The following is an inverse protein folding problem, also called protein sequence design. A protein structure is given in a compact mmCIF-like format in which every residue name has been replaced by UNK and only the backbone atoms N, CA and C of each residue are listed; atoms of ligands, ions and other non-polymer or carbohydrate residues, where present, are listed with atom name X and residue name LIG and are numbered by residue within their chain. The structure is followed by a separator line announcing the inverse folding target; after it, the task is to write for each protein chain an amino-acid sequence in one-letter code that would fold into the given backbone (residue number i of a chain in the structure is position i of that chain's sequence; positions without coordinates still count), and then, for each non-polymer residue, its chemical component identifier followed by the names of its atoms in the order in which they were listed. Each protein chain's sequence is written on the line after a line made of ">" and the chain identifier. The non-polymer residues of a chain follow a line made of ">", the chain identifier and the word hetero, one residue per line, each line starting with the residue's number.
data_IF_821988777130
#
_entry.id   IF_821988777130
#
_cell.length_a   1.000
_cell.length_b   1.000
_cell.length_c   1.000
_cell.angle_alpha   90.00
_cell.angle_beta   90.00
_cell.angle_gamma   90.00
#
_symmetry.space_group_name_H-M   'P 1'
#
loop_
_entity.id
_entity.type
_entity.pdbx_description
1 polymer ?
#
# COMPACT_ATOMS: atom_id res chain seq x y z
N UNK A 1 26.87 -43.16 32.53
CA UNK A 1 27.27 -42.29 34.03
C UNK A 1 25.94 -41.35 33.71
N UNK A 2 24.88 -41.13 33.80
CA UNK A 2 24.44 -40.98 34.90
C UNK A 2 24.58 -40.23 35.53
N UNK A 3 23.57 -38.85 35.60
CA UNK A 3 22.81 -38.56 36.35
C UNK A 3 21.65 -37.73 36.52
N UNK A 4 20.45 -37.89 36.54
CA UNK A 4 18.95 -37.13 36.74
C UNK A 4 19.34 -35.79 37.52
N UNK A 5 18.71 -34.80 37.84
CA UNK A 5 17.61 -34.27 38.95
C UNK A 5 16.54 -33.27 38.34
N UNK A 6 15.40 -33.73 38.45
CA UNK A 6 14.35 -33.16 38.35
C UNK A 6 14.07 -32.63 39.54
N UNK A 7 13.60 -30.96 39.44
CA UNK A 7 13.09 -30.77 40.47
C UNK A 7 11.59 -29.90 39.90
N UNK A 8 11.01 -29.86 40.88
CA UNK A 8 9.32 -29.58 40.59
C UNK A 8 8.80 -28.22 41.20
N UNK A 9 7.77 -27.59 40.17
CA UNK A 9 6.95 -26.56 40.81
C UNK A 9 6.71 -26.67 42.11
N UNK A 10 5.69 -25.07 42.51
CA UNK A 10 4.52 -25.11 43.04
C UNK A 10 3.77 -24.24 42.73
N UNK A 11 2.99 -24.41 42.35
CA UNK A 11 1.61 -23.65 42.04
C UNK A 11 1.04 -22.73 43.14
N UNK A 12 0.77 -21.43 42.73
CA UNK A 12 0.24 -20.45 44.05
C UNK A 12 -1.51 -19.67 43.06
N UNK A 13 -2.24 -19.97 43.93
CA UNK A 13 -3.43 -19.83 43.64
C UNK A 13 -3.83 -18.26 43.67
N UNK A 14 -5.15 -17.89 42.77
CA UNK A 14 -5.75 -16.56 42.58
C UNK A 14 -6.47 -16.59 44.02
N UNK A 15 -6.63 -15.05 44.49
CA UNK A 15 -7.84 -15.04 44.72
C UNK A 15 -8.86 -13.93 44.00
N UNK A 16 -10.59 -13.99 43.94
CA UNK A 16 -11.70 -13.42 43.41
C UNK A 16 -11.65 -12.58 43.69
N UNK A 17 -11.84 -11.37 43.53
CA UNK A 17 -12.64 -10.06 43.91
C UNK A 17 -13.79 -9.81 43.43
N UNK A 18 -14.97 -10.38 43.84
CA UNK A 18 -16.16 -9.43 43.70
C UNK A 18 -16.51 -8.59 44.08
N UNK A 19 -17.14 -7.22 43.35
CA UNK A 19 -17.34 -6.04 43.27
C UNK A 19 -19.03 -5.59 43.03
N UNK A 20 -20.08 -5.91 44.04
CA UNK A 20 -21.47 -5.23 43.32
C UNK A 20 -22.04 -4.40 42.72
N UNK A 21 -23.74 -4.47 42.51
CA UNK A 21 -23.66 -3.38 41.16
C UNK A 21 -24.38 -2.12 42.65
N UNK A 22 -24.40 -1.37 41.62
CA UNK A 22 -25.41 0.02 42.88
C UNK A 22 -25.36 0.99 41.06
N UNK A 23 -27.25 0.56 40.90
CA UNK A 23 -27.89 1.42 40.18
C UNK A 23 -28.49 2.75 41.08
N UNK A 24 -28.40 3.49 40.01
CA UNK A 24 -29.32 5.21 40.44
C UNK A 24 -29.89 5.71 39.05
N UNK A 25 -31.07 5.18 39.09
CA UNK A 25 -32.17 5.76 38.24
C UNK A 25 -32.97 7.46 38.73
N UNK A 26 -33.06 7.60 37.81
CA UNK A 26 -33.61 9.85 38.06
C UNK A 26 -34.08 9.74 36.50
N UNK A 27 -35.86 9.67 36.47
CA UNK A 27 -36.52 10.24 35.43
C UNK A 27 -36.97 12.36 35.28
N UNK A 28 -37.36 12.46 34.61
CA UNK A 28 -37.94 13.39 34.51
C UNK A 28 -37.36 14.53 33.35
N UNK A 29 -38.21 15.00 32.81
CA UNK A 29 -39.64 15.24 32.50
C UNK A 29 -39.76 16.30 30.99
N UNK A 30 -41.16 15.92 30.63
CA UNK A 30 -41.80 16.66 29.28
C UNK A 30 -41.41 17.99 29.42
N UNK A 31 -41.33 19.02 28.55
CA UNK A 31 -42.45 20.01 27.88
C UNK A 31 -42.79 20.54 26.42
N UNK A 32 -43.96 20.24 26.40
CA UNK A 32 -44.62 20.61 25.19
C UNK A 32 -45.11 22.19 25.30
N UNK A 33 -44.96 22.58 23.96
CA UNK A 33 -45.66 24.41 23.82
C UNK A 33 -46.01 23.85 22.39
N UNK A 34 -47.34 24.26 21.94
CA UNK A 34 -47.46 23.95 20.55
C UNK A 34 -48.43 25.50 20.36
N UNK A 35 -48.29 25.72 18.68
CA UNK A 35 -49.05 26.24 18.01
C UNK A 35 -48.51 28.10 18.29
N UNK A 36 -49.13 28.31 16.79
CA UNK A 36 -50.50 29.07 16.09
C UNK A 36 -49.67 29.70 14.82
N UNK A 37 -50.26 29.49 13.72
CA UNK A 37 -50.96 29.62 12.30
C UNK A 37 -51.24 31.09 12.63
N UNK A 38 -50.78 31.90 11.40
CA UNK A 38 -52.06 32.06 10.06
C UNK A 38 -51.16 33.08 9.00
N UNK A 39 -51.68 32.36 7.50
CA UNK A 39 -52.32 33.10 6.13
C UNK A 39 -51.17 33.86 5.27
N UNK A 40 -51.04 33.54 4.44
CA UNK A 40 -51.62 34.02 3.24
C UNK A 40 -51.18 34.27 1.81
N UNK A 41 -51.38 33.61 0.95
CA UNK A 41 -50.63 33.46 -0.85
C UNK A 41 -50.45 34.72 -1.23
N UNK A 42 -50.25 34.87 -2.51
CA UNK A 42 -49.67 34.13 -3.70
C UNK A 42 -48.31 34.86 -4.26
N UNK A 43 -47.52 34.45 -4.97
CA UNK A 43 -46.76 35.03 -6.30
C UNK A 43 -45.66 33.77 -7.03
N UNK A 44 -46.59 34.01 -8.16
CA UNK A 44 -45.99 33.25 -9.49
C UNK A 44 -44.58 32.40 -9.28
N UNK A 45 -44.98 31.07 -9.64
CA UNK A 45 -44.55 30.23 -10.23
C UNK A 45 -43.81 30.77 -11.33
N UNK A 46 -41.88 31.12 -11.25
CA UNK A 46 -41.09 30.28 -12.47
C UNK A 46 -40.63 29.38 -11.78
N UNK A 47 -40.56 28.34 -12.98
CA UNK A 47 -40.31 26.98 -13.24
C UNK A 47 -38.78 27.53 -13.36
N UNK A 48 -37.39 27.14 -12.41
CA UNK A 48 -35.69 26.96 -12.44
C UNK A 48 -36.45 25.32 -12.65
N UNK A 49 -35.73 25.24 -14.26
CA UNK A 49 -35.19 24.00 -14.32
C UNK A 49 -33.96 23.65 -14.31
N UNK A 50 -33.69 22.88 -12.71
CA UNK A 50 -32.47 22.19 -12.26
C UNK A 50 -31.95 21.35 -13.32
N UNK A 51 -30.32 21.56 -13.59
CA UNK A 51 -30.31 21.08 -14.40
C UNK A 51 -30.02 19.22 -14.06
N UNK A 52 -30.74 18.45 -14.86
CA UNK A 52 -30.50 17.02 -14.61
C UNK A 52 -29.09 16.55 -14.66
N UNK A 53 -28.67 16.37 -13.86
CA UNK A 53 -27.11 15.90 -14.11
C UNK A 53 -27.77 14.50 -14.03
N UNK A 54 -27.66 14.35 -15.21
CA UNK A 54 -27.53 12.81 -15.77
C UNK A 54 -25.74 11.95 -14.80
N UNK A 55 -26.04 11.57 -14.57
CA UNK A 55 -25.09 10.60 -13.38
C UNK A 55 -24.68 9.51 -14.62
N UNK A 56 -23.42 9.97 -15.42
CA UNK A 56 -22.86 9.09 -15.76
C UNK A 56 -22.63 7.48 -15.40
N UNK A 57 -23.61 6.61 -15.45
CA UNK A 57 -23.36 4.93 -14.45
C UNK A 57 -22.37 4.57 -14.43
N UNK A 58 -21.42 4.49 -13.62
CA UNK A 58 -20.09 4.30 -13.75
C UNK A 58 -20.61 2.57 -14.23
N UNK A 59 -19.89 2.26 -15.32
CA UNK A 59 -19.79 0.70 -15.39
C UNK A 59 -19.44 0.12 -14.55
N UNK A 60 -20.16 -0.56 -13.76
CA UNK A 60 -19.41 -1.49 -12.33
C UNK A 60 -18.76 -2.17 -13.46
N UNK A 61 -17.68 -3.00 -13.21
CA UNK A 61 -16.60 -3.84 -14.10
C UNK A 61 -17.59 -4.96 -13.70
N UNK A 62 -17.76 -6.03 -14.64
CA UNK A 62 -17.99 -6.69 -14.58
C UNK A 62 -17.16 -8.48 -14.10
N UNK A 63 -17.68 -9.18 -12.98
CA UNK A 63 -17.19 -9.88 -12.26
C UNK A 63 -17.21 -11.37 -13.78
N UNK A 64 -16.25 -11.47 -14.00
CA UNK A 64 -16.41 -12.97 -15.17
C UNK A 64 -16.46 -14.18 -14.43
N UNK A 65 -17.27 -15.41 -14.98
CA UNK A 65 -17.31 -16.27 -14.20
C UNK A 65 -15.80 -17.47 -14.46
N UNK A 66 -15.56 -18.04 -13.74
CA UNK A 66 -14.77 -19.57 -13.42
C UNK A 66 -14.76 -20.23 -14.19
N UNK A 67 -13.86 -21.03 -14.51
CA UNK A 67 -14.09 -22.32 -15.25
C UNK A 67 -14.98 -23.06 -14.45
N UNK A 68 -15.57 -24.44 -15.11
CA UNK A 68 -16.54 -25.49 -14.15
C UNK A 68 -15.05 -26.36 -13.69
N UNK A 69 -14.51 -26.42 -14.23
CA UNK A 69 -13.22 -27.46 -14.09
C UNK A 69 -12.15 -27.09 -13.05
N UNK A 70 -11.49 -27.96 -12.24
CA UNK A 70 -10.63 -27.32 -10.60
C UNK A 70 -9.33 -26.78 -11.46
N UNK A 71 -8.74 -25.51 -11.33
CA UNK A 71 -7.57 -24.99 -11.23
C UNK A 71 -6.99 -24.64 -10.36
N UNK A 72 -5.73 -24.82 -10.09
CA UNK A 72 -5.11 -24.31 -9.12
C UNK A 72 -3.69 -22.89 -9.77
N UNK A 73 -3.77 -22.09 -9.23
CA UNK A 73 -3.52 -20.48 -10.04
C UNK A 73 -2.27 -20.63 -8.92
N UNK A 74 -1.57 -19.96 -9.31
CA UNK A 74 -0.22 -19.98 -8.58
C UNK A 74 0.33 -18.42 -8.77
N UNK A 75 0.53 -17.24 -7.67
CA UNK A 75 1.00 -16.09 -7.67
C UNK A 75 2.19 -16.17 -6.75
N UNK A 76 3.01 -14.81 -6.90
CA UNK A 76 4.45 -14.60 -6.50
C UNK A 76 4.97 -13.62 -6.57
N UNK A 77 5.70 -12.58 -5.96
CA UNK A 77 5.84 -11.30 -6.12
C UNK A 77 6.61 -10.27 -4.81
N UNK A 78 5.59 -8.96 -4.92
CA UNK A 78 5.66 -7.79 -4.27
C UNK A 78 4.89 -8.58 -2.84
N UNK A 79 6.11 -8.26 -1.80
CA UNK A 79 5.96 -8.35 -0.45
C UNK A 79 4.71 -7.24 -0.21
N UNK A 80 4.53 -5.88 -0.78
CA UNK A 80 3.73 -5.13 -0.16
C UNK A 80 2.26 -5.26 -0.86
N UNK A 81 1.91 -6.41 -1.85
CA UNK A 81 0.67 -6.73 -2.47
C UNK A 81 0.43 -7.67 -1.95
N UNK A 82 1.13 -8.88 -1.10
CA UNK A 82 0.99 -10.22 -0.87
C UNK A 82 -0.22 -10.08 0.15
N UNK A 83 0.13 -9.17 1.73
CA UNK A 83 -1.24 -9.19 2.42
C UNK A 83 -2.65 -9.43 1.78
N UNK A 84 -2.41 -8.65 0.95
CA UNK A 84 -3.77 -8.86 0.10
C UNK A 84 -4.30 -9.86 -0.51
N UNK A 85 -3.23 -10.32 -1.35
CA UNK A 85 -3.71 -11.62 -2.32
C UNK A 85 -3.85 -12.59 -0.90
N UNK A 86 -3.31 -12.99 0.43
CA UNK A 86 -3.22 -13.73 1.18
C UNK A 86 -5.08 -13.15 2.28
N UNK A 87 -5.48 -12.08 1.96
CA UNK A 87 -6.51 -11.94 2.13
C UNK A 87 -7.97 -12.28 1.05
N UNK A 88 -7.52 -12.10 -0.58
CA UNK A 88 -8.17 -12.54 -1.40
C UNK A 88 -8.52 -14.10 -1.71
N UNK A 89 -7.46 -14.92 -1.59
CA UNK A 89 -7.60 -16.40 -2.10
C UNK A 89 -8.52 -17.13 -0.98
N UNK A 90 -8.68 -16.95 0.28
CA UNK A 90 -9.19 -18.16 0.81
C UNK A 90 -11.00 -17.52 0.51
N UNK A 91 -11.26 -16.25 0.61
CA UNK A 91 -12.63 -15.87 0.14
C UNK A 91 -13.33 -16.08 -1.16
N UNK A 92 -12.06 -15.76 -2.19
CA UNK A 92 -12.34 -16.52 -3.41
C UNK A 92 -12.73 -17.98 -3.64
N UNK A 93 -11.37 -18.83 -3.23
CA UNK A 93 -11.49 -19.90 -3.10
C UNK A 93 -13.00 -20.81 -2.54
N UNK A 94 -13.30 -19.85 -1.34
CA UNK A 94 -14.48 -20.46 -0.68
C UNK A 94 -16.18 -20.29 -1.71
N UNK A 95 -15.70 -18.79 -2.48
CA UNK A 95 -16.65 -18.59 -3.14
C UNK A 95 -17.05 -19.58 -4.50
N UNK A 96 -15.68 -20.25 -4.69
CA UNK A 96 -15.71 -20.88 -6.12
C UNK A 96 -14.64 -21.72 -5.78
N UNK A 97 -15.04 -22.86 -5.09
CA UNK A 97 -14.37 -24.30 -4.94
C UNK A 97 -13.75 -25.16 -5.40
N UNK A 98 -13.66 -24.80 -6.54
CA UNK A 98 -13.18 -25.55 -8.10
C UNK A 98 -11.44 -24.53 -8.05
N UNK A 99 -12.06 -23.34 -7.80
CA UNK A 99 -10.47 -22.57 -7.59
C UNK A 99 -9.82 -22.23 -6.62
N UNK A 100 -8.16 -22.60 -6.66
CA UNK A 100 -7.54 -22.50 -5.39
C UNK A 100 -6.73 -21.57 -5.82
N UNK A 101 -5.80 -20.58 -5.06
CA UNK A 101 -4.75 -19.56 -5.30
C UNK A 101 -3.60 -19.65 -4.59
N UNK A 102 -2.87 -20.19 -4.51
CA UNK A 102 -1.30 -20.51 -3.83
C UNK A 102 -0.73 -18.94 -3.58
N UNK A 103 -0.21 -18.47 -3.09
CA UNK A 103 0.56 -17.34 -3.22
C UNK A 103 1.87 -16.73 -2.35
N UNK A 104 2.64 -16.18 -2.68
CA UNK A 104 3.91 -16.36 -1.91
C UNK A 104 4.60 -14.50 -2.50
N UNK A 105 5.24 -13.86 -1.18
CA UNK A 105 5.65 -12.98 -0.89
C UNK A 105 7.28 -13.25 -1.63
N UNK A 106 7.86 -13.10 -2.78
CA UNK A 106 8.84 -13.62 -3.06
C UNK A 106 9.71 -12.22 -3.29
N UNK A 107 9.21 -10.80 -3.56
CA UNK A 107 10.11 -9.56 -4.08
C UNK A 107 9.28 -9.60 -5.66
N UNK A 108 9.07 -8.25 -5.82
CA UNK A 108 8.45 -7.97 -7.00
C UNK A 108 9.39 -8.25 -8.56
N UNK A 109 10.57 -8.25 -8.21
CA UNK A 109 11.50 -8.64 -9.38
C UNK A 109 11.75 -10.37 -9.73
N UNK A 110 11.34 -11.09 -8.29
CA UNK A 110 10.72 -12.83 -8.30
C UNK A 110 9.43 -12.55 -9.57
N UNK A 111 8.36 -12.37 -9.08
CA UNK A 111 7.38 -11.88 -9.56
C UNK A 111 7.00 -11.86 -10.90
N UNK A 112 7.79 -10.33 -11.66
CA UNK A 112 8.20 -10.33 -12.43
C UNK A 112 9.16 -11.24 -13.49
N UNK A 113 9.87 -12.18 -13.55
CA UNK A 113 11.28 -12.59 -13.85
C UNK A 113 9.99 -13.91 -14.25
N UNK A 114 9.18 -14.64 -13.24
CA UNK A 114 8.36 -15.99 -13.24
C UNK A 114 7.23 -16.00 -14.12
N UNK A 115 6.67 -14.65 -14.07
CA UNK A 115 5.27 -14.07 -15.19
C UNK A 115 6.26 -14.33 -16.49
N UNK A 116 6.98 -13.80 -16.62
CA UNK A 116 7.82 -13.49 -18.00
C UNK A 116 8.72 -14.98 -18.86
N UNK A 117 8.42 -15.84 -17.64
CA UNK A 117 9.25 -16.99 -18.01
C UNK A 117 8.08 -18.10 -18.19
N UNK A 118 6.28 -17.72 -17.87
CA UNK A 118 5.88 -18.52 -17.57
C UNK A 118 5.58 -19.33 -16.34
N UNK A 119 6.26 -19.49 -15.69
CA UNK A 119 6.94 -20.07 -14.59
C UNK A 119 5.69 -20.32 -13.16
N UNK A 120 4.93 -19.36 -13.76
CA UNK A 120 3.79 -18.71 -12.88
C UNK A 120 2.73 -18.23 -13.47
N UNK A 121 1.30 -18.14 -12.70
CA UNK A 121 0.10 -17.47 -13.87
C UNK A 121 0.05 -16.07 -13.61
N UNK A 122 0.32 -15.56 -11.76
CA UNK A 122 0.15 -14.50 -11.50
C UNK A 122 1.54 -13.98 -11.08
N UNK A 123 2.43 -12.91 -11.68
CA UNK A 123 3.25 -11.80 -10.76
C UNK A 123 2.70 -10.95 -10.12
N UNK A 124 3.20 -10.82 -8.79
CA UNK A 124 3.09 -9.30 -8.17
C UNK A 124 3.84 -8.48 -8.06
N UNK A 125 3.47 -7.05 -8.51
CA UNK A 125 4.21 -5.83 -8.68
C UNK A 125 4.01 -5.03 -8.13
N UNK A 126 4.98 -3.84 -7.36
CA UNK A 126 4.25 -2.37 -6.89
C UNK A 126 4.91 -1.65 -8.09
N UNK A 127 5.69 -1.90 -8.90
CA UNK A 127 5.69 -0.79 -10.23
C UNK A 127 5.17 -1.69 -11.57
N UNK A 128 4.94 -0.74 -12.42
CA UNK A 128 5.28 -1.22 -14.02
C UNK A 128 6.29 -2.33 -14.64
N UNK A 129 5.70 -2.86 -15.69
CA UNK A 129 7.24 -3.23 -16.85
C UNK A 129 7.85 -1.83 -17.09
N UNK A 130 9.12 -1.98 -16.70
CA UNK A 130 9.97 -1.02 -17.67
C UNK A 130 9.87 -1.44 -19.23
N UNK A 131 10.47 -0.47 -19.83
CA UNK A 131 10.52 -0.37 -21.73
C UNK A 131 11.16 -1.58 -21.86
N UNK A 132 12.18 -2.25 -21.73
CA UNK A 132 12.93 -3.09 -21.58
C UNK A 132 12.38 -4.45 -21.01
N UNK A 133 11.47 -4.71 -19.84
CA UNK A 133 10.68 -5.96 -20.11
C UNK A 133 9.78 -5.86 -20.80
N UNK A 134 9.16 -5.09 -21.41
CA UNK A 134 7.98 -4.63 -22.16
C UNK A 134 8.33 -5.29 -23.89
N UNK A 135 9.92 -4.77 -23.94
CA UNK A 135 10.48 -5.20 -25.13
C UNK A 135 10.90 -6.32 -25.25
N UNK A 136 11.17 -7.13 -24.24
CA UNK A 136 11.57 -8.25 -23.79
C UNK A 136 10.31 -9.67 -24.03
N UNK A 137 9.52 -9.18 -23.71
CA UNK A 137 8.38 -10.30 -23.38
C UNK A 137 7.02 -9.43 -23.99
N UNK A 138 6.53 -9.10 -25.17
CA UNK A 138 5.77 -7.92 -25.54
C UNK A 138 4.52 -8.46 -25.34
N UNK A 139 3.94 -10.15 -24.66
CA UNK A 139 2.72 -10.51 -24.39
C UNK A 139 2.25 -10.26 -22.81
N UNK A 140 3.79 -9.86 -22.03
CA UNK A 140 3.39 -9.56 -21.17
C UNK A 140 2.36 -8.16 -20.57
N UNK A 141 1.65 -8.35 -19.70
CA UNK A 141 1.00 -7.56 -19.47
C UNK A 141 0.89 -6.69 -17.93
N UNK A 142 0.48 -5.57 -17.75
CA UNK A 142 0.42 -4.84 -16.30
C UNK A 142 -0.76 -4.50 -16.47
N UNK A 143 -1.36 -5.54 -15.06
CA UNK A 143 -2.92 -5.23 -14.58
C UNK A 143 -3.27 -4.36 -13.76
N UNK A 144 -3.73 -3.37 -13.63
CA UNK A 144 -3.41 -2.56 -11.85
C UNK A 144 -4.77 -3.11 -11.35
N UNK A 145 -4.60 -3.51 -10.11
CA UNK A 145 -5.15 -4.29 -9.14
C UNK A 145 -5.56 -2.90 -7.91
N UNK A 146 -4.93 -2.44 -7.46
CA UNK A 146 -5.45 -1.37 -6.43
C UNK A 146 -3.81 -0.30 -6.25
N UNK A 147 -4.64 1.01 -5.47
CA UNK A 147 -3.50 1.74 -5.05
C UNK A 147 -2.79 1.23 -3.89
N UNK A 148 -1.92 1.36 -3.71
CA UNK A 148 -0.92 1.86 -2.27
C UNK A 148 -0.32 2.76 -2.15
N UNK A 149 0.57 3.23 -1.35
CA UNK A 149 1.48 4.21 -0.74
C UNK A 149 2.59 2.75 0.04
N UNK A 150 4.13 3.71 -0.01
CA UNK A 150 4.94 3.24 0.90
C UNK A 150 5.67 4.19 1.95
N UNK A 151 5.51 3.86 2.62
CA UNK A 151 6.06 4.55 3.99
C UNK A 151 7.73 5.01 4.25
N UNK A 152 8.08 5.96 5.05
CA UNK A 152 9.32 5.93 5.55
C UNK A 152 9.24 5.80 6.87
N UNK A 153 9.56 5.35 7.33
CA UNK A 153 9.40 4.52 8.89
C UNK A 153 11.37 4.86 9.38
N UNK A 154 10.93 5.01 10.98
CA UNK A 154 12.30 5.16 11.43
C UNK A 154 12.00 4.70 13.22
N UNK A 155 13.46 4.04 13.34
CA UNK A 155 13.52 3.74 15.18
C UNK A 155 14.19 4.53 15.62
N UNK A 156 13.29 5.92 16.62
CA UNK A 156 13.99 6.46 17.26
C UNK A 156 13.85 6.28 18.75
N UNK A 157 13.85 6.03 19.92
CA UNK A 157 13.24 6.59 21.16
C UNK A 157 13.27 7.31 21.69
N UNK A 158 12.07 7.47 22.18
CA UNK A 158 11.96 8.86 22.90
C UNK A 158 11.49 10.55 21.57
N UNK A 159 11.33 10.26 20.53
CA UNK A 159 11.22 10.80 19.53
C UNK A 159 9.38 11.12 19.60
N UNK A 160 8.77 11.88 20.06
CA UNK A 160 7.62 11.59 20.15
C UNK A 160 6.66 12.51 18.50
N UNK A 161 5.95 11.76 17.58
CA UNK A 161 4.91 12.44 17.00
C UNK A 161 5.98 11.96 15.61
N UNK A 162 5.55 12.88 14.61
CA UNK A 162 6.09 12.61 13.12
C UNK A 162 7.18 13.15 12.82
N UNK A 163 8.45 12.73 12.36
CA UNK A 163 9.53 13.66 11.90
C UNK A 163 9.05 14.04 10.44
N UNK A 164 9.25 15.08 9.90
CA UNK A 164 9.66 15.68 8.60
C UNK A 164 10.55 15.39 8.00
N UNK A 165 10.45 14.74 7.12
CA UNK A 165 11.97 14.54 6.77
C UNK A 165 11.35 14.92 4.80
N UNK A 166 12.70 15.83 3.70
CA UNK A 166 12.68 16.25 2.56
C UNK A 166 13.00 14.91 1.62
N UNK A 167 13.02 14.52 -0.09
CA UNK A 167 13.92 13.79 -0.33
C UNK A 167 15.32 14.28 -0.09
N UNK A 168 15.71 15.75 -0.11
CA UNK A 168 17.24 15.96 0.45
C UNK A 168 17.74 15.55 0.99
N UNK A 169 17.30 15.30 2.26
CA UNK A 169 17.49 14.74 3.71
C UNK A 169 17.64 13.40 3.61
N UNK A 170 16.30 12.76 2.89
CA UNK A 170 16.35 10.93 3.11
C UNK A 170 17.83 10.70 2.20
N UNK A 171 18.21 11.22 0.94
CA UNK A 171 19.04 11.12 -0.21
C UNK A 171 20.35 11.25 0.73
N UNK A 172 20.65 12.17 1.30
CA UNK A 172 21.90 12.46 2.08
C UNK A 172 21.88 11.29 2.86
N UNK A 173 21.19 11.01 3.96
CA UNK A 173 20.97 9.61 5.10
C UNK A 173 21.72 8.73 3.94
N UNK A 174 20.99 8.31 2.55
CA UNK A 174 21.03 6.92 2.01
C UNK A 174 22.84 6.98 1.20
N UNK A 175 23.47 8.73 1.22
CA UNK A 175 24.51 8.90 0.27
C UNK A 175 25.41 8.48 1.63
N UNK A 176 25.10 8.45 3.12
CA UNK A 176 26.20 8.80 4.10
C UNK A 176 26.60 10.25 4.08
N UNK A 177 26.04 11.12 3.87
CA UNK A 177 26.49 12.58 4.16
C UNK A 177 26.10 13.06 5.60
N UNK A 178 24.24 12.40 6.02
CA UNK A 178 23.79 12.77 7.05
C UNK A 178 24.19 11.88 8.19
N UNK A 179 24.62 11.27 8.97
CA UNK A 179 25.01 10.38 9.94
C UNK A 179 24.66 10.32 10.87
N UNK A 180 23.75 10.94 11.57
CA UNK A 180 23.43 11.28 12.85
C UNK A 180 21.66 12.08 12.75
N UNK A 181 21.07 12.16 14.07
CA UNK A 181 18.95 11.49 13.82
C UNK A 181 19.30 13.89 14.33
N UNK A 182 20.54 14.30 15.12
CA UNK A 182 20.57 15.38 15.30
C UNK A 182 21.27 16.55 14.24
N UNK A 183 21.81 15.95 12.71
CA UNK A 183 21.76 17.04 12.14
C UNK A 183 21.20 18.21 12.01
N UNK A 184 22.00 18.77 11.79
CA UNK A 184 21.38 20.34 11.67
C UNK A 184 20.45 20.77 10.66
N UNK A 185 20.39 19.57 9.29
CA UNK A 185 19.79 19.24 8.29
C UNK A 185 18.45 18.71 8.34
N UNK A 186 18.39 17.82 9.63
CA UNK A 186 17.12 17.43 9.57
C UNK A 186 16.68 17.94 11.26
N UNK A 187 17.34 18.82 12.13
CA UNK A 187 16.99 19.82 12.87
C UNK A 187 16.04 20.52 12.68
N UNK A 188 16.26 21.57 11.48
CA UNK A 188 15.82 22.46 10.80
C UNK A 188 14.26 22.54 10.18
N UNK A 189 13.85 21.09 9.38
CA UNK A 189 12.56 20.77 9.28
C UNK A 189 11.68 20.37 10.12
N UNK A 190 12.58 20.39 11.45
CA UNK A 190 11.88 19.68 12.48
C UNK A 190 12.38 20.75 14.20
N UNK A 191 11.63 22.24 14.08
CA UNK A 191 12.02 22.87 15.08
C UNK A 191 11.24 22.40 16.57
N UNK A 192 11.60 22.74 17.33
CA UNK A 192 10.90 22.29 18.72
C UNK A 192 11.63 20.87 18.89
N UNK A 193 11.26 19.97 17.99
CA UNK A 193 11.51 18.69 18.60
C UNK A 193 13.00 18.63 18.61
N UNK A 194 13.57 17.47 19.59
CA UNK A 194 14.95 17.22 20.69
C UNK A 194 14.93 16.15 20.24
N UNK A 195 15.99 16.44 19.06
CA UNK A 195 16.84 14.75 18.27
C UNK A 195 17.57 14.39 18.64
N UNK A 196 17.99 13.50 19.02
CA UNK A 196 19.18 12.49 19.76
C UNK A 196 20.39 12.63 18.75
N UNK A 197 21.28 12.65 19.46
CA UNK A 197 22.89 12.34 18.80
C UNK A 197 23.12 10.56 18.27
N UNK A 198 21.68 10.29 18.22
CA UNK A 198 21.99 8.50 17.64
C UNK A 198 22.16 8.52 16.55
N UNK A 199 23.66 7.87 15.94
CA UNK A 199 23.61 7.26 14.87
C UNK A 199 22.72 6.67 13.69
N UNK A 200 22.70 7.46 12.85
CA UNK A 200 21.79 6.98 11.35
C UNK A 200 22.19 5.32 10.81
N UNK A 201 21.37 5.07 10.84
CA UNK A 201 21.41 3.34 9.95
C UNK A 201 20.34 3.15 9.38
N UNK A 202 20.56 3.05 7.90
CA UNK A 202 19.96 3.25 6.66
C UNK A 202 19.43 2.09 6.27
N UNK A 203 18.76 1.59 6.06
CA UNK A 203 18.04 -0.24 5.94
C UNK A 203 17.30 0.27 4.18
N UNK A 204 17.66 -0.70 3.96
CA UNK A 204 17.90 -1.31 2.44
C UNK A 204 16.99 -2.57 1.52
N UNK A 205 16.33 -3.17 1.38
CA UNK A 205 16.27 -4.08 0.89
C UNK A 205 17.12 -4.96 -0.18
N UNK A 206 17.85 -6.08 0.11
CA UNK A 206 18.66 -6.87 -0.95
C UNK A 206 18.21 -7.80 -1.74
N UNK A 207 16.66 -7.82 -1.75
CA UNK A 207 16.07 -8.88 -2.55
C UNK A 207 15.35 -7.71 -4.37
N UNK A 208 15.13 -7.90 -5.37
CA UNK A 208 14.44 -7.34 -6.46
C UNK A 208 13.24 -7.02 -5.97
N UNK A 209 12.58 -5.84 -5.57
CA UNK A 209 11.76 -5.50 -4.84
C UNK A 209 11.18 -3.75 -5.90
N UNK A 210 10.20 -3.61 -6.06
CA UNK A 210 9.68 -2.27 -6.50
C UNK A 210 9.32 -0.93 -5.39
N UNK A 211 9.53 -1.73 -3.91
CA UNK A 211 9.76 -0.75 -2.91
C UNK A 211 10.92 -0.07 -3.08
N UNK A 212 12.14 -0.71 -3.32
CA UNK A 212 13.22 -0.22 -3.97
C UNK A 212 13.06 0.75 -5.23
N UNK A 213 12.18 0.27 -5.94
CA UNK A 213 12.14 1.02 -7.01
C UNK A 213 10.95 2.25 -6.72
N UNK A 214 10.07 2.39 -5.87
CA UNK A 214 9.27 3.55 -5.35
C UNK A 214 10.22 4.39 -4.68
N UNK A 215 10.72 4.37 -3.68
CA UNK A 215 11.63 5.04 -2.76
C UNK A 215 12.82 5.76 -3.62
N UNK A 216 13.12 4.69 -4.47
CA UNK A 216 14.78 5.48 -5.50
C UNK A 216 14.10 6.81 -6.48
N UNK A 217 13.53 6.22 -6.84
CA UNK A 217 12.11 7.04 -8.25
C UNK A 217 12.04 8.48 -7.38
N UNK A 218 11.64 8.36 -5.80
CA UNK A 218 10.74 9.85 -4.96
C UNK A 218 12.03 10.34 -4.83
N UNK A 219 12.91 9.83 -4.58
CA UNK A 219 14.28 10.54 -4.33
C UNK A 219 14.88 11.35 -5.71
N UNK A 220 14.88 10.36 -6.84
CA UNK A 220 15.55 10.87 -8.11
C UNK A 220 14.61 11.59 -8.65
N UNK A 221 13.29 11.96 -8.24
CA UNK A 221 12.53 13.40 -8.74
C UNK A 221 12.78 14.25 -7.70
N UNK A 222 12.77 14.00 -6.22
CA UNK A 222 12.78 15.18 -5.53
C UNK A 222 13.98 15.73 -5.11
N UNK A 223 15.36 14.84 -5.60
CA UNK A 223 16.58 15.31 -5.71
C UNK A 223 17.67 14.76 -6.57
N UNK A 224 17.18 15.53 -7.95
CA UNK A 224 17.85 14.53 -9.01
C UNK A 224 19.40 15.49 -8.93
N UNK A 225 20.02 16.33 -8.38
CA UNK A 225 21.37 16.95 -8.50
C UNK A 225 22.11 15.68 -7.34
N UNK A 226 21.92 15.78 -6.41
CA UNK A 226 22.44 14.92 -5.40
C UNK A 226 22.63 13.19 -5.50
N UNK A 227 20.90 12.80 -5.54
CA UNK A 227 20.54 11.42 -6.01
C UNK A 227 21.33 11.01 -7.34
N UNK A 228 20.66 11.75 -8.52
CA UNK A 228 21.03 11.85 -9.69
C UNK A 228 19.32 11.03 -10.23
N UNK A 229 19.00 11.76 -11.35
CA UNK A 229 17.91 11.93 -12.14
C UNK A 229 17.06 10.42 -12.19
N UNK A 230 17.94 9.40 -12.84
CA UNK A 230 17.80 8.49 -13.37
C UNK A 230 18.26 7.42 -12.47
N UNK A 231 18.42 6.89 -10.84
CA UNK A 231 18.99 6.72 -10.03
C UNK A 231 18.17 5.39 -9.38
N UNK A 232 17.16 5.20 -9.95
CA UNK A 232 15.89 4.35 -9.65
C UNK A 232 15.94 2.90 -10.51
N UNK A 233 15.35 1.88 -9.86
CA UNK A 233 15.12 0.68 -10.06
C UNK A 233 14.87 -0.32 -8.86
N UNK A 234 14.36 -1.58 -9.68
CA UNK A 234 13.84 -2.76 -8.39
C UNK A 234 15.39 -3.80 -7.69
N UNK A 235 16.40 -2.93 -8.33
CA UNK A 235 17.65 -3.39 -7.62
C UNK A 235 18.84 -1.98 -7.95
N UNK A 236 19.24 -1.37 -7.33
CA UNK A 236 20.04 0.19 -7.56
C UNK A 236 21.40 -0.60 -6.79
N UNK A 237 22.87 -0.06 -7.39
CA UNK A 237 23.56 0.34 -5.98
C UNK A 237 23.80 1.74 -5.01
N UNK A 238 23.21 1.08 -3.67
CA UNK A 238 23.46 1.86 -2.81
C UNK A 238 24.79 1.78 -2.58
N UNK A 239 25.23 3.76 -2.08
CA UNK A 239 26.40 3.96 -1.98
C UNK A 239 27.23 2.86 -0.26
N UNK A 240 28.08 2.80 -0.38
CA UNK A 240 28.91 1.86 0.74
C UNK A 240 28.68 2.49 2.23
N UNK A 241 27.93 2.06 3.08
CA UNK A 241 27.59 3.04 4.03
C UNK A 241 28.15 2.31 5.55
N UNK A 242 29.42 2.27 6.15
CA UNK A 242 29.59 1.46 7.34
C UNK A 242 28.45 0.66 8.19
N UNK A 243 27.34 1.37 8.50
CA UNK A 243 26.19 1.72 9.31
C UNK A 243 24.60 0.94 8.48
N UNK A 244 25.09 0.85 7.41
CA UNK A 244 23.56 0.49 6.70
C UNK A 244 23.38 -1.10 6.51
N UNK A 245 22.56 -1.61 6.90
CA UNK A 245 21.98 -2.54 7.01
C UNK A 245 20.94 -3.27 5.42
N UNK A 246 20.77 -4.34 5.21
CA UNK A 246 19.91 -5.24 4.42
C UNK A 246 19.17 -6.06 5.10
N UNK A 247 18.01 -6.39 4.39
CA UNK A 247 17.16 -6.94 4.78
C UNK A 247 16.22 -7.51 3.19
N UNK A 248 15.26 -8.36 3.58
CA UNK A 248 14.24 -9.29 2.48
C UNK A 248 12.94 -8.81 2.65
N UNK A 249 12.09 -8.16 1.63
CA UNK A 249 10.53 -8.11 1.88
C UNK A 249 10.51 -7.30 3.05
N UNK A 250 9.10 -6.84 3.11
CA UNK A 250 8.61 -5.58 4.03
C UNK A 250 8.50 -6.18 5.34
N UNK A 251 8.29 -7.69 5.38
CA UNK A 251 8.54 -8.04 6.55
C UNK A 251 10.17 -8.37 7.30
N UNK A 252 10.72 -8.44 6.53
CA UNK A 252 12.35 -8.36 6.78
C UNK A 252 12.66 -6.78 7.51
N UNK A 253 11.85 -5.94 6.38
CA UNK A 253 12.41 -4.62 6.43
C UNK A 253 12.04 -4.07 8.57
N UNK A 254 10.56 -4.46 8.67
CA UNK A 254 9.92 -4.57 9.43
C UNK A 254 10.92 -4.90 11.17
N UNK A 255 11.08 -6.34 10.71
CA UNK A 255 12.20 -6.64 11.45
C UNK A 255 13.46 -6.72 11.92
N UNK A 256 14.44 -5.97 11.03
CA UNK A 256 15.70 -5.48 11.17
C UNK A 256 15.05 -4.20 11.59
N UNK A 257 14.56 -3.15 11.11
CA UNK A 257 14.76 -1.78 11.70
C UNK A 257 13.97 -1.68 13.22
N UNK A 258 12.92 -2.76 13.95
CA UNK A 258 12.57 -2.49 14.84
C UNK A 258 13.82 -3.14 16.10
N UNK A 259 14.89 -4.14 15.68
CA UNK A 259 15.46 -4.24 16.57
C UNK A 259 17.14 -3.25 16.74
N UNK A 260 17.10 -2.34 15.31
CA UNK A 260 17.92 -1.48 15.13
C UNK A 260 17.38 0.13 16.01
N UNK A 261 18.19 0.21 16.30
CA UNK A 261 17.98 1.83 17.15
C UNK A 261 18.44 2.56 16.14
N UNK A 262 18.30 3.81 16.16
CA UNK A 262 18.84 4.57 14.63
C UNK A 262 18.34 4.67 13.11
N UNK A 263 17.95 3.61 12.97
CA UNK A 263 17.14 2.73 11.74
C UNK A 263 16.20 4.07 10.67
N UNK A 264 16.61 4.15 9.44
CA UNK A 264 15.56 4.93 8.88
C UNK A 264 15.24 3.62 7.53
N UNK A 265 13.50 3.40 7.30
CA UNK A 265 13.76 2.03 6.23
C UNK A 265 12.93 2.54 5.09
N UNK A 266 12.60 2.56 4.26
CA UNK A 266 11.20 2.65 3.07
C UNK A 266 10.13 0.66 3.51
N UNK A 267 8.70 0.78 3.54
CA UNK A 267 8.18 0.25 3.75
C UNK A 267 6.73 0.32 3.68
N UNK A 268 6.54 -0.71 2.91
CA UNK A 268 4.96 -0.59 1.99
C UNK A 268 3.68 -0.60 3.56
N UNK A 269 2.78 0.21 3.02
CA UNK A 269 1.58 0.48 4.02
C UNK A 269 1.11 -0.94 4.60
N UNK A 270 0.61 -1.73 3.48
CA UNK A 270 0.27 -2.89 4.33
C UNK A 270 0.99 -3.51 5.23
N UNK A 271 1.82 -2.99 5.63
CA UNK A 271 2.92 -3.58 7.15
C UNK A 271 2.62 -2.14 8.01
N UNK A 272 1.81 -1.32 7.85
CA UNK A 272 1.17 -0.53 9.03
C UNK A 272 1.29 -1.05 9.83
N UNK A 273 0.02 -1.88 10.14
CA UNK A 273 0.21 -2.20 11.97
C UNK A 273 0.89 -3.06 12.17
N UNK A 274 1.97 -3.49 11.65
CA UNK A 274 3.39 -3.93 12.07
C UNK A 274 4.24 -3.26 12.85
N UNK A 275 4.44 -2.44 11.46
CA UNK A 275 5.16 -0.93 12.39
C UNK A 275 4.77 -0.14 13.43
N UNK A 276 3.68 -0.31 13.39
CA UNK A 276 2.72 0.55 14.95
C UNK A 276 3.30 -0.60 15.91
N UNK A 277 2.76 -1.71 15.91
CA UNK A 277 3.00 -2.87 16.89
C UNK A 277 4.76 -2.99 17.14
N UNK A 278 5.42 -2.46 16.38
CA UNK A 278 6.68 -2.72 16.34
C UNK A 278 7.07 -0.89 17.38
N UNK A 279 6.66 0.02 17.22
CA UNK A 279 7.03 1.30 18.31
C UNK A 279 7.50 1.90 17.28
N UNK A 280 7.66 1.40 15.72
CA UNK A 280 8.77 2.31 14.78
C UNK A 280 8.15 3.91 14.34
N UNK A 281 8.45 4.76 13.96
CA UNK A 281 8.16 6.32 13.76
C UNK A 281 7.93 6.30 12.50
N UNK A 282 6.88 6.64 12.33
CA UNK A 282 6.79 6.97 10.53
C UNK A 282 6.97 8.80 10.57
N UNK A 283 7.77 9.00 9.20
CA UNK A 283 7.96 10.14 8.97
C UNK A 283 6.74 10.76 7.97
N UNK A 284 6.40 12.21 8.05
CA UNK A 284 5.89 13.24 7.43
C UNK A 284 7.00 13.32 6.18
N UNK A 285 6.44 13.20 5.08
CA UNK A 285 7.56 13.38 3.65
C UNK A 285 6.98 14.54 2.98
N UNK A 286 7.88 14.82 2.42
CA UNK A 286 7.67 16.32 1.27
C UNK A 286 7.29 15.97 0.03
N UNK A 287 5.91 16.46 0.16
CA UNK A 287 5.52 16.23 -1.85
C UNK A 287 5.97 17.30 -2.81
N UNK A 288 5.59 17.04 -3.90
CA UNK A 288 6.15 18.19 -5.16
C UNK A 288 5.75 19.32 -4.89
N UNK A 289 4.74 19.76 -3.73
CA UNK A 289 4.30 20.87 -3.61
C UNK A 289 4.93 21.52 -2.71
N UNK A 290 6.04 20.51 -1.88
CA UNK A 290 6.40 21.47 -0.56
C UNK A 290 5.63 21.16 0.69
N UNK A 291 4.54 20.43 0.46
CA UNK A 291 4.00 19.72 2.28
C UNK A 291 4.34 18.74 2.47
N UNK A 292 4.75 18.65 3.57
CA UNK A 292 4.86 17.40 4.74
C UNK A 292 3.59 16.68 5.03
N UNK A 293 3.31 15.33 4.53
CA UNK A 293 2.03 14.47 4.55
C UNK A 293 2.45 13.18 4.77
N UNK A 294 1.84 12.39 5.61
CA UNK A 294 1.29 11.24 5.67
C UNK A 294 0.70 10.18 4.93
N UNK A 295 0.65 8.88 4.63
CA UNK A 295 -0.02 8.15 4.01
C UNK A 295 -1.51 7.49 3.95
N UNK A 296 -2.27 8.78 4.64
CA UNK A 296 -3.07 8.40 4.65
C UNK A 296 -4.49 8.38 3.58
N UNK A 297 -5.39 7.88 3.90
CA UNK A 297 -6.66 7.55 2.74
C UNK A 297 -6.80 8.93 1.77
N UNK A 298 -6.75 10.08 2.42
CA UNK A 298 -7.40 11.49 1.75
C UNK A 298 -6.11 11.99 1.44
N UNK A 299 -4.76 11.66 1.68
CA UNK A 299 -3.57 12.65 1.27
C UNK A 299 -2.92 11.14 -0.09
N UNK A 300 -3.48 9.77 0.05
CA UNK A 300 -3.36 8.92 -1.02
C UNK A 300 -4.31 9.19 -2.31
N UNK A 301 -5.58 9.21 -1.46
CA UNK A 301 -6.79 9.87 -2.37
C UNK A 301 -6.49 11.01 -3.37
N UNK A 302 -6.11 11.84 -2.78
CA UNK A 302 -5.86 12.67 -3.35
C UNK A 302 -4.62 13.38 -4.33
N UNK A 303 -3.79 12.58 -4.04
CA UNK A 303 -2.88 12.60 -4.91
C UNK A 303 -3.25 11.06 -6.33
N UNK A 304 -3.94 10.54 -6.05
CA UNK A 304 -4.08 9.26 -6.86
C UNK A 304 -5.10 10.30 -7.92
N UNK A 305 -6.02 10.75 -7.65
CA UNK A 305 -6.96 11.46 -8.36
C UNK A 305 -6.55 12.52 -9.33
N UNK A 306 -5.12 12.56 -9.35
CA UNK A 306 -4.57 13.82 -10.45
C UNK A 306 -3.83 12.91 -11.49
N UNK A 307 -4.10 11.81 -11.05
CA UNK A 307 -3.43 9.93 -12.59
C UNK A 307 -4.22 9.65 -13.29
N UNK A 308 -5.74 9.78 -12.43
CA UNK A 308 -6.80 9.10 -13.69
C UNK A 308 -7.06 9.03 -14.70
N UNK A 309 -6.87 10.56 -15.16
CA UNK A 309 -7.00 11.03 -16.94
C UNK A 309 -5.57 10.64 -17.21
N UNK A 310 -4.61 10.60 -16.99
CA UNK A 310 -3.31 10.35 -17.13
C UNK A 310 -2.81 8.94 -17.20
N UNK A 311 -3.65 7.95 -16.63
CA UNK A 311 -2.95 6.31 -17.03
C UNK A 311 -3.61 5.86 -17.93
N UNK A 312 -2.47 5.13 -18.81
CA UNK A 312 -3.04 4.84 -20.34
C UNK A 312 -3.28 3.47 -20.24
N UNK A 313 -3.62 2.76 -21.35
CA UNK A 313 -4.38 1.83 -21.80
C UNK A 313 -3.54 0.74 -20.93
N UNK A 314 -2.46 0.41 -20.94
CA UNK A 314 -1.25 -0.50 -20.20
C UNK A 314 -1.29 -0.23 -18.88
N UNK A 315 -1.73 0.61 -18.49
CA UNK A 315 -1.81 0.71 -17.08
C UNK A 315 -0.27 1.40 -16.16
N UNK A 316 1.20 1.52 -17.14
CA UNK A 316 2.20 1.65 -17.30
C UNK A 316 2.14 3.12 -16.59
N UNK A 317 2.41 3.80 -15.49
CA UNK A 317 2.39 5.31 -14.99
C UNK A 317 2.73 5.32 -13.74
N UNK A 318 3.83 5.87 -13.46
CA UNK A 318 4.51 6.44 -12.42
C UNK A 318 3.96 7.53 -11.74
N UNK A 319 3.10 7.72 -10.48
CA UNK A 319 2.79 8.55 -9.60
C UNK A 319 3.32 8.94 -8.46
N UNK A 320 4.76 8.57 -8.69
CA UNK A 320 5.83 9.29 -7.76
C UNK A 320 6.22 10.80 -8.11
N UNK A 321 6.10 11.59 -6.81
CA UNK A 321 6.40 12.67 -6.41
C UNK A 321 5.25 13.57 -7.48
N UNK A 322 4.50 13.28 -7.81
CA UNK A 322 3.50 14.02 -8.55
C UNK A 322 3.13 15.53 -7.63
N UNK A 323 2.80 16.40 -8.84
CA UNK A 323 2.37 17.58 -8.29
C UNK A 323 0.85 17.49 -8.47
N UNK A 324 0.30 17.04 -8.26
CA UNK A 324 -1.13 16.93 -8.68
C UNK A 324 -2.00 17.60 -7.89
N UNK A 325 -1.47 17.55 -6.33
CA UNK A 325 -2.40 17.74 -5.45
C UNK A 325 -1.67 18.17 -4.12
N UNK A 326 -2.21 19.50 -3.53
CA UNK A 326 -1.24 19.84 -2.28
C UNK A 326 -1.16 18.71 -1.56
N UNK A 327 -1.94 18.18 -0.81
CA UNK A 327 -1.85 17.20 0.31
C UNK A 327 -1.63 16.10 0.07
N UNK A 328 -1.15 15.62 -1.30
CA UNK A 328 -1.08 14.81 -2.06
C UNK A 328 0.09 13.84 -1.44
N UNK A 329 0.12 12.60 -1.02
CA UNK A 329 1.23 11.83 -0.74
C UNK A 329 1.76 11.42 -1.66
N UNK A 330 3.28 11.67 -1.95
CA UNK A 330 4.07 11.56 -2.93
C UNK A 330 4.80 10.58 -3.13
N UNK A 331 4.85 8.82 -2.66
CA UNK A 331 4.54 8.12 -2.85
C UNK A 331 3.64 7.00 -2.57
N UNK A 332 3.03 6.78 -4.14
CA UNK A 332 2.02 6.20 -4.50
C UNK A 332 2.05 5.37 -5.40
N UNK A 333 1.44 4.03 -5.65
CA UNK A 333 1.26 3.66 -7.09
C UNK A 333 0.20 2.91 -7.58
N UNK A 334 0.05 1.90 -8.50
CA UNK A 334 -0.82 1.08 -8.69
C UNK A 334 -0.15 -0.14 -8.30
N UNK A 335 -0.76 -1.02 -7.51
CA UNK A 335 -0.19 -2.42 -7.56
C UNK A 335 -0.85 -3.42 -9.15
N UNK A 336 0.39 -3.82 -9.56
CA UNK A 336 -0.05 -4.92 -10.65
C UNK A 336 -0.26 -6.43 -10.40
N UNK A 337 -0.90 -6.83 -11.34
CA UNK A 337 -0.66 -8.19 -11.50
C UNK A 337 -0.24 -8.04 -12.76
N UNK A 338 1.01 -9.37 -12.89
CA UNK A 338 2.15 -9.40 -14.07
C UNK A 338 1.54 -10.65 -15.05
N UNK A 339 0.75 -10.35 -15.78
CA UNK A 339 0.23 -11.52 -16.34
C UNK A 339 0.68 -11.98 -18.23
N UNK A 340 1.26 -13.08 -18.13
CA UNK A 340 1.51 -13.43 -19.72
C UNK A 340 -0.01 -13.60 -20.53
N UNK A 341 0.20 -12.96 -21.61
CA UNK A 341 -1.55 -13.06 -22.46
C UNK A 341 -2.03 -14.35 -22.87
N UNK A 342 -0.27 -15.31 -22.96
CA UNK A 342 -0.60 -16.20 -23.49
C UNK A 342 -0.34 -17.18 -22.37
N UNK A 343 -1.76 -18.14 -22.11
CA UNK A 343 -1.15 -19.21 -20.85
C UNK A 343 -1.02 -20.43 -21.63
N UNK A 344 -0.87 -21.38 -20.30
CA UNK A 344 -0.63 -23.08 -20.53
C UNK A 344 -1.86 -23.71 -20.97
N UNK A 345 -2.92 -23.15 -20.72
CA UNK A 345 -4.54 -23.35 -21.32
C UNK A 345 -5.18 -22.45 -21.37
N UNK A 346 -6.48 -22.67 -22.22
CA UNK A 346 -7.75 -21.96 -22.02
C UNK A 346 -8.19 -21.84 -20.67
N UNK A 347 -8.50 -22.73 -20.13
CA UNK A 347 -8.87 -23.30 -18.52
C UNK A 347 -8.34 -22.24 -17.31
N UNK A 348 -6.51 -22.00 -17.39
CA UNK A 348 -6.22 -21.43 -16.79
C UNK A 348 -6.45 -19.94 -17.55
N UNK A 349 -6.37 -19.36 -18.47
CA UNK A 349 -6.59 -18.07 -19.08
C UNK A 349 -8.21 -17.44 -18.27
N UNK A 350 -9.02 -18.81 -18.28
CA UNK A 350 -10.63 -18.17 -18.00
C UNK A 350 -10.53 -17.87 -16.28
N UNK A 351 -9.65 -18.95 -15.34
CA UNK A 351 -9.45 -18.69 -14.10
C UNK A 351 -8.68 -17.35 -13.66
N UNK A 352 -7.66 -16.96 -14.27
CA UNK A 352 -6.84 -16.00 -14.30
C UNK A 352 -7.86 -14.78 -14.46
N UNK A 353 -8.86 -14.86 -15.38
CA UNK A 353 -9.74 -13.59 -16.23
C UNK A 353 -10.93 -13.65 -15.09
N UNK A 354 -11.19 -14.79 -14.61
CA UNK A 354 -12.20 -14.76 -13.48
C UNK A 354 -11.89 -13.73 -12.15
N UNK A 355 -10.93 -14.46 -11.43
CA UNK A 355 -10.11 -14.08 -10.55
C UNK A 355 -9.79 -12.73 -10.33
N UNK A 356 -8.92 -12.09 -11.47
CA UNK A 356 -8.34 -10.88 -11.66
C UNK A 356 -9.62 -9.62 -11.54
N UNK A 357 -11.11 -10.12 -12.40
CA UNK A 357 -11.66 -9.28 -12.43
C UNK A 357 -13.14 -9.06 -11.21
N UNK A 358 -12.74 -10.45 -10.84
CA UNK A 358 -13.37 -10.11 -8.76
C UNK A 358 -12.31 -9.28 -8.37
N UNK A 359 -11.33 -9.06 -8.59
CA UNK A 359 -10.07 -9.05 -7.20
C UNK A 359 -10.55 -7.07 -7.92
N UNK A 360 -10.42 -6.85 -9.17
CA UNK A 360 -10.28 -5.43 -9.19
C UNK A 360 -11.82 -5.09 -9.30
N UNK A 361 -12.84 -5.83 -8.49
CA UNK A 361 -13.92 -5.35 -8.75
C UNK A 361 -14.43 -4.80 -7.21
N UNK A 362 -15.37 -3.80 -7.12
CA UNK A 362 -15.66 -2.79 -5.99
C UNK A 362 -16.63 -3.60 -4.82
N UNK A 363 -17.47 -4.68 -5.96
CA UNK A 363 -18.05 -5.91 -4.73
C UNK A 363 -17.61 -6.91 -4.56
N UNK A 364 -16.25 -7.33 -4.96
CA UNK A 364 -15.31 -8.42 -4.85
C UNK A 364 -14.23 -7.65 -4.40
N UNK A 365 -12.54 -7.95 -4.67
CA UNK A 365 -11.58 -7.75 -4.08
C UNK A 365 -11.32 -6.30 -3.53
N UNK A 366 -11.80 -5.24 -4.65
CA UNK A 366 -11.58 -3.82 -3.99
C UNK A 366 -12.62 -3.42 -3.39
N UNK A 367 -13.42 -4.54 -2.63
CA UNK A 367 -14.32 -3.60 -1.38
C UNK A 367 -13.77 -3.54 -0.17
N UNK A 368 -13.92 -1.96 0.30
CA UNK A 368 -13.33 -1.48 1.32
C UNK A 368 -13.33 -2.23 2.87
N UNK A 369 -13.40 -4.20 2.69
CA UNK A 369 -13.78 -4.62 3.80
C UNK A 369 -11.98 -5.43 3.23
N UNK A 370 -11.44 -5.34 2.32
CA UNK A 370 -10.20 -5.61 2.44
C UNK A 370 -8.84 -5.00 1.77
N UNK A 371 -9.60 -3.72 1.08
CA UNK A 371 -8.10 -2.46 1.15
C UNK A 371 -8.11 -2.13 2.11
N UNK A 372 -9.35 -2.02 3.13
CA UNK A 372 -8.41 -0.97 4.66
C UNK A 372 -7.74 -1.93 5.41
N UNK A 373 -8.02 -3.37 5.13
CA UNK A 373 -6.92 -4.17 6.12
C UNK A 373 -5.35 -3.99 5.62
N UNK A 374 -5.64 -3.56 4.89
CA UNK A 374 -3.27 -3.15 3.79
C UNK A 374 -3.77 -1.73 4.26
N UNK A 375 -4.41 -0.71 4.18
CA UNK A 375 -4.11 0.39 3.91
C UNK A 375 -4.07 0.68 2.23
N UNK A 376 -4.65 -0.20 1.30
CA UNK A 376 -5.02 0.40 -0.19
C UNK A 376 -6.22 1.15 -0.50
N UNK A 377 -6.31 1.46 -1.30
CA UNK A 377 -7.04 2.44 -2.33
C UNK A 377 -8.16 1.84 -2.89
N UNK A 378 -9.09 1.44 -3.45
CA UNK A 378 -9.70 1.27 -4.68
C UNK A 378 -9.21 1.91 -6.05
N UNK A 379 -9.10 1.07 -7.40
CA UNK A 379 -8.71 1.65 -8.66
C UNK A 379 -10.15 2.51 -8.95
N UNK A 380 -9.71 4.47 -9.91
CA UNK A 380 -10.39 4.70 -10.49
C UNK A 380 -11.34 3.87 -10.95
N UNK A 381 -12.44 4.14 -11.55
CA UNK A 381 -13.41 3.71 -12.60
C UNK A 381 -12.86 3.14 -13.84
N UNK A 382 -12.33 4.04 -14.30
CA UNK A 382 -11.78 4.63 -15.64
C UNK A 382 -10.15 3.67 -15.92
N UNK A 383 -9.58 3.15 -14.98
CA UNK A 383 -8.66 2.41 -14.60
C UNK A 383 -8.91 0.62 -14.25
N UNK A 384 -10.24 0.86 -13.64
CA UNK A 384 -11.14 -0.98 -13.78
C UNK A 384 -11.29 -0.75 -14.84
N UNK A 385 -12.02 -0.06 -15.88
CA UNK A 385 -12.52 -0.63 -17.24
C UNK A 385 -11.32 -0.72 -18.10
N UNK A 386 -9.90 -0.10 -17.84
CA UNK A 386 -8.85 -0.48 -18.60
C UNK A 386 -7.91 -1.74 -18.14
N UNK A 387 -8.01 -1.88 -16.74
CA UNK A 387 -7.50 -3.25 -16.30
C UNK A 387 -8.79 -4.47 -17.15
N UNK A 388 -9.44 -4.52 -17.32
CA UNK A 388 -10.47 -5.28 -17.75
C UNK A 388 -10.74 -5.52 -18.85
N UNK A 389 -10.29 -4.41 -20.06
CA UNK A 389 -9.71 -4.74 -21.09
C UNK A 389 -8.63 -5.18 -21.23
N UNK A 390 -7.08 -5.04 -20.11
CA UNK A 390 -6.33 -6.29 -20.64
C UNK A 390 -6.41 -7.26 -20.44
N UNK A 391 -7.24 -7.67 -19.27
CA UNK A 391 -8.07 -9.01 -19.23
C UNK A 391 -8.71 -9.86 -20.08
N UNK A 392 -9.23 -9.13 -21.45
CA UNK A 392 -9.56 -9.80 -22.55
C UNK A 392 -8.27 -10.46 -23.79
N UNK A 393 -7.20 -9.76 -23.38
CA UNK A 393 -6.19 -10.26 -23.64
C UNK A 393 -5.37 -11.63 -23.37
N UNK A 394 -5.94 -12.36 -22.14
CA UNK A 394 -5.44 -13.13 -21.63
C UNK A 394 -6.26 -14.51 -22.63
N UNK A 395 -4.98 -15.52 -23.11
CA UNK A 395 -5.91 -16.30 -23.82
C UNK A 395 -5.51 -17.84 -23.60
#
# INVERSE_FOLDING_TARGET
>A
MDVHAQTTSPSARRPRRLVTLGGLTLAGALALAACSSTSSSPATTKASSSPSTTGAASATAKILTPPSSTVALTETGSTLLYPLFNLWGPVYSKQYPNITLTTAGTGSGTGISQAAAGAIDIGASDAYLSSSQVSAHPGLLNIPLAISAQMINYNLPGVSGHLKLDPTVIARIYEGKITAWNDAAIAKLNPGVTLPATRIVPLHRIDGSCDTFLFSQYLSKGDPADWGANNFGTSISFPPISSALGATGNGGMVSECAKTVGCIAYIGISFEAQTQKNHLGEAMVANGSGNYVLPDNATIDAEAAGFTKSTPANGAISMIYGKTAAQGYPIINYEYAIVNAKQSSSTTAQAIRAFLSWAINAAGGNAPSFLSQVGFRPLPPSVVSQSQAQLQSVQ
#
